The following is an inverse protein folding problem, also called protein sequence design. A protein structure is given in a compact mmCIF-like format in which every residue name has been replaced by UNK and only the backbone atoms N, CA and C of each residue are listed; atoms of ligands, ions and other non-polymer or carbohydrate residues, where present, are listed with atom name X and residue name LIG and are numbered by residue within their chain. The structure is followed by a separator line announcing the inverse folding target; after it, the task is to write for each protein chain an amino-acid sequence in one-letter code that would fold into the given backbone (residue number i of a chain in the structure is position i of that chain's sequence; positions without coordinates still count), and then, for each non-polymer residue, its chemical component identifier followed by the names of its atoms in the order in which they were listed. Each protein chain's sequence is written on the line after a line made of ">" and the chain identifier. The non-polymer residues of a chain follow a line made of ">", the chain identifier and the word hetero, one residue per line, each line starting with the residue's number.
data_IF_616493969738
#
_entry.id   IF_616493969738
#
_cell.length_a   1.000
_cell.length_b   1.000
_cell.length_c   1.000
_cell.angle_alpha   90.00
_cell.angle_beta   90.00
_cell.angle_gamma   90.00
#
_symmetry.space_group_name_H-M   'P 1'
#
loop_
_entity.id
_entity.type
_entity.pdbx_description
1 polymer ?
#
# COMPACT_ATOMS: atom_id res chain seq x y z
N UNK A 1 -20.74 12.01 -2.76
CA UNK A 1 -21.95 11.64 -1.87
C UNK A 1 -20.91 10.60 -0.69
N UNK A 2 -20.76 10.02 0.33
CA UNK A 2 -19.95 9.59 1.17
C UNK A 2 -20.64 8.03 1.36
N UNK A 3 -19.48 7.08 0.53
CA UNK A 3 -20.15 5.59 0.30
C UNK A 3 -19.86 5.27 1.92
N UNK A 4 -21.16 5.15 2.62
CA UNK A 4 -20.44 4.19 4.07
C UNK A 4 -20.13 2.75 4.14
N UNK A 5 -20.26 1.98 2.83
CA UNK A 5 -19.45 0.80 2.49
C UNK A 5 -18.19 0.97 2.75
N UNK A 6 -17.88 2.15 1.79
CA UNK A 6 -16.17 2.42 1.36
C UNK A 6 -15.67 2.66 3.14
N UNK A 7 -16.26 3.62 3.81
CA UNK A 7 -15.49 3.67 4.97
C UNK A 7 -15.76 2.78 6.50
N UNK A 8 -16.35 1.70 5.77
CA UNK A 8 -16.81 0.65 6.63
C UNK A 8 -15.70 -0.50 6.48
N UNK A 9 -15.54 -0.84 5.17
CA UNK A 9 -14.46 -1.37 4.74
C UNK A 9 -13.13 -1.36 4.81
N UNK A 10 -12.92 0.15 4.75
CA UNK A 10 -11.87 0.77 5.19
C UNK A 10 -11.45 0.10 6.81
N UNK A 11 -12.54 0.87 7.56
CA UNK A 11 -12.37 0.78 9.00
C UNK A 11 -11.87 -0.75 9.39
N UNK A 12 -12.60 -1.60 9.10
CA UNK A 12 -12.15 -3.17 8.89
C UNK A 12 -11.30 -3.60 8.48
N UNK A 13 -10.57 -2.79 7.49
CA UNK A 13 -9.07 -3.04 6.92
C UNK A 13 -8.36 -2.63 8.04
N UNK A 14 -8.27 -1.52 8.48
CA UNK A 14 -7.54 -1.06 9.72
C UNK A 14 -7.59 -1.60 11.30
N UNK A 15 -8.74 -2.23 11.32
CA UNK A 15 -8.79 -3.69 12.61
C UNK A 15 -8.09 -4.61 12.46
N UNK A 16 -8.62 -5.23 10.90
CA UNK A 16 -7.65 -6.15 10.90
C UNK A 16 -5.90 -6.47 10.94
N UNK A 17 -5.95 -4.96 10.22
CA UNK A 17 -4.36 -4.84 10.24
C UNK A 17 -3.98 -4.70 11.38
N UNK A 18 -4.08 -3.57 12.54
CA UNK A 18 -4.34 -4.21 13.82
C UNK A 18 -4.15 -5.48 14.57
N UNK A 19 -5.12 -6.03 14.42
CA UNK A 19 -5.33 -7.11 14.69
C UNK A 19 -4.18 -8.29 14.66
N UNK A 20 -4.11 -7.91 13.11
CA UNK A 20 -2.80 -9.02 12.74
C UNK A 20 -1.47 -8.80 13.30
N UNK A 21 -1.76 -7.01 13.81
CA UNK A 21 0.10 -7.23 14.08
C UNK A 21 -0.34 -7.17 15.66
N UNK A 22 -1.36 -7.09 16.19
CA UNK A 22 -1.24 -7.57 17.81
C UNK A 22 -1.01 -9.33 17.88
N UNK A 23 -1.66 -10.03 16.74
CA UNK A 23 -1.33 -11.52 17.04
C UNK A 23 -0.17 -11.53 16.51
N UNK A 24 0.98 -10.97 16.07
CA UNK A 24 2.18 -11.37 15.41
C UNK A 24 3.42 -11.08 16.06
N UNK A 25 2.99 -9.83 17.21
CA UNK A 25 3.93 -9.20 18.13
C UNK A 25 3.83 -9.43 19.05
N UNK A 26 2.58 -9.99 19.68
CA UNK A 26 2.77 -10.47 20.76
C UNK A 26 2.41 -12.18 21.42
N UNK A 27 1.64 -12.44 19.86
CA UNK A 27 1.93 -14.17 20.57
C UNK A 27 2.60 -14.91 20.17
N UNK A 28 3.43 -15.07 21.14
CA UNK A 28 5.17 -15.91 21.31
C UNK A 28 5.26 -17.43 20.61
N UNK A 29 4.39 -17.49 19.21
CA UNK A 29 4.52 -18.65 18.23
C UNK A 29 4.19 -18.30 16.90
N UNK A 30 4.65 -17.15 16.58
CA UNK A 30 3.90 -16.28 15.33
C UNK A 30 5.20 -16.90 14.06
N UNK A 31 7.02 -17.13 14.63
CA UNK A 31 7.70 -17.00 14.19
C UNK A 31 8.62 -17.90 13.35
N UNK A 32 7.66 -19.24 12.92
CA UNK A 32 8.09 -20.48 12.76
C UNK A 32 7.01 -20.99 11.45
N UNK A 33 7.33 -20.38 10.22
CA UNK A 33 6.75 -20.75 8.88
C UNK A 33 5.98 -20.34 8.30
N UNK A 34 6.21 -18.66 8.07
CA UNK A 34 5.84 -17.96 6.86
C UNK A 34 5.81 -18.72 5.61
N UNK A 35 6.31 -19.73 5.39
CA UNK A 35 6.99 -20.18 3.80
C UNK A 35 5.70 -21.74 3.79
N UNK A 36 4.66 -22.04 4.90
CA UNK A 36 3.76 -23.28 4.47
C UNK A 36 2.60 -23.05 4.03
N UNK A 37 2.04 -22.61 2.80
CA UNK A 37 0.82 -22.76 2.96
C UNK A 37 -0.07 -23.36 3.42
N UNK A 38 0.42 -25.06 3.18
CA UNK A 38 -0.50 -25.90 3.86
C UNK A 38 0.33 -26.74 4.99
N UNK A 39 -0.27 -26.42 6.45
CA UNK A 39 0.22 -27.12 7.21
C UNK A 39 -0.73 -27.02 8.60
N UNK A 40 -0.72 -27.95 9.48
CA UNK A 40 -1.51 -28.30 10.85
C UNK A 40 -1.05 -26.81 11.67
N UNK A 41 -0.64 -25.61 11.56
CA UNK A 41 -0.33 -24.47 12.29
C UNK A 41 -0.59 -23.14 11.41
N UNK A 42 -1.24 -23.76 10.14
CA UNK A 42 -1.81 -22.58 8.80
C UNK A 42 -3.35 -22.12 10.04
N UNK A 43 -2.81 -21.14 10.57
CA UNK A 43 -4.42 -20.66 11.39
C UNK A 43 -5.08 -19.62 10.02
N UNK A 44 -5.66 -20.07 9.33
CA UNK A 44 -6.42 -20.26 8.48
C UNK A 44 -7.70 -18.99 8.58
N UNK A 45 -7.91 -18.47 9.73
CA UNK A 45 -8.32 -17.32 10.23
C UNK A 45 -8.26 -15.87 10.22
N UNK A 46 -6.35 -16.08 10.62
CA UNK A 46 -6.29 -14.69 10.44
C UNK A 46 -5.93 -14.17 8.65
N UNK A 47 -6.99 -13.52 7.94
CA UNK A 47 -6.23 -12.77 6.99
C UNK A 47 -5.06 -12.25 6.40
N UNK A 48 -4.08 -13.09 7.05
CA UNK A 48 -2.57 -12.56 6.85
C UNK A 48 -2.61 -12.67 5.31
N UNK A 49 -2.01 -11.19 5.08
CA UNK A 49 -1.35 -10.93 3.84
C UNK A 49 -3.38 -10.32 3.12
N UNK A 50 -4.14 -10.60 3.12
CA UNK A 50 -4.97 -10.00 2.89
C UNK A 50 -5.82 -8.85 2.61
N UNK A 51 -5.32 -8.09 4.51
CA UNK A 51 -5.64 -6.56 4.73
C UNK A 51 -5.16 -5.69 4.22
N UNK A 52 -3.47 -5.79 3.76
CA UNK A 52 -2.98 -4.48 3.71
C UNK A 52 -3.55 -4.29 2.07
N UNK A 53 -3.14 -5.52 1.21
CA UNK A 53 -3.72 -5.35 -0.55
C UNK A 53 -4.62 -4.86 -0.37
N UNK A 54 -6.30 -5.56 0.47
CA UNK A 54 -7.75 -4.79 0.59
C UNK A 54 -7.71 -2.97 0.91
N UNK A 55 -6.77 -2.55 1.89
CA UNK A 55 -6.67 -1.59 2.54
C UNK A 55 -5.57 -0.60 1.00
N UNK A 56 -4.68 -1.18 0.43
CA UNK A 56 -4.22 -0.65 -0.32
C UNK A 56 -5.22 -0.30 -1.23
N UNK A 57 -5.73 -1.12 -2.24
CA UNK A 57 -7.43 -1.20 -3.28
C UNK A 57 -8.08 0.36 -2.72
N UNK A 58 -8.90 0.07 -1.71
CA UNK A 58 -9.41 1.06 -1.13
C UNK A 58 -8.96 2.13 -1.21
N UNK A 59 -7.95 2.47 -0.89
CA UNK A 59 -6.76 4.28 -0.81
C UNK A 59 -7.60 4.75 -2.31
N UNK A 60 -7.09 3.42 -3.37
CA UNK A 60 -6.77 4.29 -4.62
C UNK A 60 -8.49 4.70 -5.07
N UNK A 61 -9.57 3.24 -4.29
CA UNK A 61 -11.38 3.79 -5.06
C UNK A 61 -11.31 5.08 -4.31
N UNK A 62 -10.78 5.77 -2.62
CA UNK A 62 -11.15 6.09 -2.17
C UNK A 62 -10.74 7.69 -2.82
N UNK A 63 -9.65 7.81 -3.60
CA UNK A 63 -9.16 8.53 -3.97
C UNK A 63 -9.68 9.33 -5.64
N UNK A 64 -10.23 8.28 -6.35
CA UNK A 64 -10.90 8.59 -7.36
C UNK A 64 -12.27 9.24 -6.88
N UNK A 65 -12.67 8.79 -5.85
CA UNK A 65 -14.41 9.76 -5.73
C UNK A 65 -13.95 10.47 -5.32
N UNK A 66 -12.98 10.47 -3.93
CA UNK A 66 -12.35 12.30 -3.83
C UNK A 66 -12.39 13.23 -5.27
N UNK A 67 -11.39 12.50 -5.81
CA UNK A 67 -10.50 13.23 -7.12
C UNK A 67 -12.21 13.92 -8.05
N UNK A 68 -13.21 12.84 -8.22
CA UNK A 68 -14.36 13.01 -8.63
C UNK A 68 -15.13 14.15 -8.13
N UNK A 69 -15.65 14.26 -6.76
CA UNK A 69 -15.79 15.19 -6.12
C UNK A 69 -15.42 16.45 -6.12
N UNK A 70 -13.91 16.84 -5.99
CA UNK A 70 -13.26 17.87 -6.57
C UNK A 70 -13.90 18.78 -7.40
N UNK A 71 -13.33 17.70 -8.83
CA UNK A 71 -13.84 18.34 -9.89
C UNK A 71 -15.54 18.80 -10.27
N UNK A 72 -16.26 17.79 -9.72
CA UNK A 72 -17.26 18.70 -9.76
C UNK A 72 -17.98 20.09 -8.87
N UNK A 73 -16.66 20.22 -7.90
CA UNK A 73 -16.82 21.60 -7.48
C UNK A 73 -15.93 22.51 -7.76
N UNK A 74 -15.87 22.30 -9.19
CA UNK A 74 -14.56 23.14 -10.37
C UNK A 74 -13.54 23.50 -9.71
N UNK A 75 -12.65 22.70 -8.72
CA UNK A 75 -11.45 23.11 -8.50
C UNK A 75 -10.54 23.07 -9.51
N UNK A 76 -9.38 23.93 -9.88
CA UNK A 76 -8.48 23.58 -10.66
C UNK A 76 -7.77 22.76 -10.06
N UNK A 77 -7.11 21.90 -11.01
CA UNK A 77 -5.79 20.67 -11.44
C UNK A 77 -5.01 20.92 -10.31
N UNK A 78 -4.27 22.38 -10.61
CA UNK A 78 -3.03 22.30 -9.48
C UNK A 78 -3.31 22.42 -7.82
N UNK A 79 -4.74 22.98 -8.05
CA UNK A 79 -5.33 22.91 -6.44
C UNK A 79 -5.06 21.69 -5.62
N UNK A 80 -6.33 20.99 -6.60
CA UNK A 80 -6.28 19.45 -6.70
C UNK A 80 -4.88 18.61 -6.56
N UNK A 81 -4.20 18.96 -7.32
CA UNK A 81 -2.68 18.16 -7.11
C UNK A 81 -2.30 19.13 -5.46
N UNK A 82 -1.79 20.17 -5.04
CA UNK A 82 -1.64 20.38 -4.03
C UNK A 82 -1.80 20.16 -2.72
N UNK A 83 -2.95 20.10 -2.62
CA UNK A 83 -3.94 19.14 -1.78
C UNK A 83 -3.63 17.35 -1.87
N UNK A 84 -3.69 17.39 -2.59
CA UNK A 84 -3.07 15.30 -2.84
C UNK A 84 -1.48 15.16 -2.51
N UNK A 85 -0.06 15.87 -3.10
CA UNK A 85 1.00 16.12 -2.69
C UNK A 85 1.11 16.54 -1.22
N UNK A 86 0.10 17.29 -0.45
CA UNK A 86 0.58 17.95 0.81
C UNK A 86 0.12 16.59 1.94
N UNK A 87 -1.23 15.55 1.20
CA UNK A 87 -1.76 14.58 2.39
C UNK A 87 -0.71 13.75 1.95
N UNK A 88 -0.05 13.52 0.45
CA UNK A 88 1.18 12.46 0.49
C UNK A 88 2.01 12.63 1.38
N UNK A 89 2.81 13.66 1.62
CA UNK A 89 3.97 14.03 1.93
C UNK A 89 3.83 13.69 3.50
N UNK A 90 2.65 14.32 4.16
CA UNK A 90 2.20 14.59 5.30
C UNK A 90 2.05 12.55 6.05
N UNK A 91 1.94 11.90 5.35
CA UNK A 91 1.45 10.37 5.37
C UNK A 91 2.86 9.92 5.56
N UNK A 92 3.78 9.97 4.70
CA UNK A 92 5.21 10.19 4.66
C UNK A 92 5.94 10.19 6.19
N UNK A 93 5.86 11.51 6.50
CA UNK A 93 6.51 12.35 7.58
C UNK A 93 5.78 11.65 8.74
N UNK A 94 4.48 11.15 8.79
CA UNK A 94 3.76 10.52 10.16
C UNK A 94 4.41 9.10 10.25
N UNK A 95 4.65 8.52 8.76
CA UNK A 95 4.80 7.38 8.85
C UNK A 95 6.71 7.04 9.35
N UNK A 96 7.12 7.95 9.02
CA UNK A 96 8.72 7.98 9.31
C UNK A 96 8.60 8.23 10.93
N UNK A 97 7.91 9.41 11.64
CA UNK A 97 7.92 9.69 12.94
C UNK A 97 7.11 8.16 13.64
N UNK A 98 6.21 7.66 12.88
CA UNK A 98 5.71 6.28 13.51
C UNK A 98 7.25 5.24 13.77
N UNK A 99 7.65 4.99 12.83
CA UNK A 99 8.77 4.17 12.82
C UNK A 99 9.71 4.45 13.72
N UNK A 100 10.29 5.76 13.94
CA UNK A 100 11.31 6.13 15.25
C UNK A 100 10.85 6.07 16.07
N UNK A 101 9.47 6.08 16.70
CA UNK A 101 8.60 6.14 18.07
C UNK A 101 8.51 5.16 18.50
N UNK A 102 8.08 4.01 17.71
CA UNK A 102 7.26 2.66 17.76
C UNK A 102 8.28 1.80 17.35
N UNK A 103 9.26 1.33 17.03
CA UNK A 103 9.81 0.45 16.05
C UNK A 103 11.79 0.80 16.79
N UNK A 104 12.16 2.23 17.07
CA UNK A 104 13.18 2.49 17.22
C UNK A 104 13.97 3.31 16.04
N UNK A 105 15.01 3.61 15.81
CA UNK A 105 15.62 4.43 14.98
C UNK A 105 16.80 3.58 14.19
N UNK A 106 16.96 2.57 14.44
CA UNK A 106 16.94 1.49 13.75
C UNK A 106 16.39 0.82 13.03
N UNK A 107 14.89 1.18 12.79
CA UNK A 107 13.49 0.41 11.93
C UNK A 107 13.32 1.59 11.19
N UNK A 108 14.24 2.85 11.21
CA UNK A 108 13.41 3.80 10.64
C UNK A 108 12.78 3.77 8.84
N UNK A 109 13.89 2.91 8.30
CA UNK A 109 13.68 2.96 6.49
C UNK A 109 12.67 1.65 6.46
N UNK A 110 11.98 0.78 7.10
CA UNK A 110 10.85 -0.51 7.23
C UNK A 110 10.16 -0.47 6.27
N UNK A 111 9.72 1.36 5.49
CA UNK A 111 8.92 1.49 3.81
C UNK A 111 7.64 0.78 4.73
N UNK A 112 7.06 1.51 5.69
CA UNK A 112 5.85 0.73 6.31
C UNK A 112 4.78 1.40 4.98
N UNK A 113 3.28 0.50 6.41
CA UNK A 113 2.01 1.05 4.93
C UNK A 113 1.53 2.42 4.95
N UNK A 114 1.99 3.46 5.80
CA UNK A 114 1.94 4.73 5.79
C UNK A 114 2.90 5.50 4.90
N UNK A 115 3.76 5.31 4.75
CA UNK A 115 4.90 5.60 3.60
C UNK A 115 4.66 5.44 2.19
N UNK A 116 3.83 3.97 2.34
CA UNK A 116 3.66 3.59 1.24
C UNK A 116 2.44 3.96 0.22
N UNK A 117 1.76 4.54 1.38
CA UNK A 117 0.25 5.01 0.79
C UNK A 117 0.67 6.67 0.58
N UNK A 118 1.47 7.12 1.27
CA UNK A 118 1.63 8.30 0.63
C UNK A 118 2.62 8.61 -0.50
N UNK A 119 3.38 7.48 -0.29
CA UNK A 119 4.17 7.65 -1.76
C UNK A 119 2.58 7.34 -3.00
N UNK A 120 2.02 6.39 -2.87
CA UNK A 120 1.05 5.70 -3.72
C UNK A 120 -0.04 7.09 -4.01
N UNK A 121 -0.55 8.03 -3.47
CA UNK A 121 -1.12 9.67 -3.46
C UNK A 121 -0.45 10.02 -4.23
N UNK A 122 0.97 10.14 -4.09
CA UNK A 122 1.82 11.08 -5.02
C UNK A 122 1.69 10.32 -6.66
N UNK A 123 1.85 8.88 -6.74
CA UNK A 123 2.35 8.32 -7.78
C UNK A 123 0.23 8.75 -8.50
N UNK A 124 -0.35 8.32 -7.72
CA UNK A 124 -1.71 8.45 -8.61
C UNK A 124 -2.26 10.33 -8.66
N UNK A 125 -1.49 11.08 -8.09
CA UNK A 125 -1.53 12.48 -8.59
C UNK A 125 -0.76 12.69 -10.15
N UNK A 126 0.04 11.52 -10.22
CA UNK A 126 0.92 11.72 -11.35
C UNK A 126 -0.41 10.89 -12.25
N UNK A 127 -0.82 9.81 -12.68
CA UNK A 127 -1.60 9.08 -13.19
C UNK A 127 -3.21 9.57 -13.13
N UNK A 128 -3.15 10.31 -13.17
CA UNK A 128 -4.67 11.29 -13.23
C UNK A 128 -5.05 12.22 -14.56
N UNK A 129 -3.43 12.32 -14.68
CA UNK A 129 -3.04 13.68 -15.24
C UNK A 129 -2.55 12.85 -16.64
N UNK A 130 -2.52 11.78 -16.73
CA UNK A 130 -1.93 10.78 -18.13
C UNK A 130 -3.50 10.09 -18.74
N UNK A 131 -3.41 9.88 -19.81
CA UNK A 131 -4.28 9.16 -20.77
C UNK A 131 -4.96 8.09 -20.26
N UNK A 132 -6.20 7.77 -20.26
CA UNK A 132 -7.13 6.32 -19.84
C UNK A 132 -6.10 5.30 -20.19
N UNK A 133 -5.36 4.82 -21.16
CA UNK A 133 -4.76 4.01 -21.83
C UNK A 133 -3.48 3.52 -20.86
N UNK A 134 -3.07 4.53 -19.91
CA UNK A 134 -1.74 4.21 -19.35
C UNK A 134 -1.67 3.66 -18.27
N UNK A 135 -2.41 4.04 -16.84
CA UNK A 135 -2.76 2.97 -16.09
C UNK A 135 -2.88 1.92 -16.11
N UNK A 136 -3.75 1.23 -17.30
CA UNK A 136 -3.48 -0.15 -17.22
C UNK A 136 -2.37 -1.17 -18.04
N UNK A 137 -1.57 -0.35 -18.81
CA UNK A 137 -0.28 -0.46 -18.89
C UNK A 137 0.90 -0.81 -17.62
N UNK A 138 0.11 0.68 -17.29
CA UNK A 138 1.18 0.30 -15.52
C UNK A 138 0.81 -0.46 -14.98
N UNK A 139 -0.28 -1.47 -14.74
CA UNK A 139 -0.34 -2.04 -13.66
C UNK A 139 0.25 -3.66 -14.95
N UNK A 140 -0.03 -3.96 -16.27
CA UNK A 140 1.14 -4.93 -16.42
C UNK A 140 2.32 -4.54 -16.05
N UNK A 141 3.04 -3.69 -16.34
CA UNK A 141 4.54 -3.38 -16.32
C UNK A 141 4.94 -3.58 -15.39
N UNK A 142 4.09 -3.09 -14.10
CA UNK A 142 4.40 -3.07 -12.55
C UNK A 142 4.63 -4.55 -12.22
N UNK A 143 3.62 -5.23 -12.69
CA UNK A 143 3.48 -6.82 -12.52
C UNK A 143 4.42 -7.39 -13.52
N UNK A 144 5.04 -7.49 -14.76
CA UNK A 144 5.62 -8.16 -15.53
C UNK A 144 7.10 -7.61 -14.91
N UNK A 145 7.88 -6.18 -14.19
CA UNK A 145 8.88 -5.95 -13.85
C UNK A 145 9.33 -6.60 -12.70
N UNK A 146 8.00 -6.84 -11.13
CA UNK A 146 8.29 -6.83 -10.53
C UNK A 146 8.99 -8.18 -9.71
N UNK A 147 9.12 -9.49 -10.91
CA UNK A 147 9.60 -10.55 -10.58
C UNK A 147 11.26 -10.06 -10.79
N UNK A 148 11.52 -9.63 -11.85
CA UNK A 148 12.84 -9.61 -12.90
C UNK A 148 13.45 -8.70 -11.68
N UNK A 149 12.76 -7.55 -10.78
CA UNK A 149 13.64 -6.58 -9.83
C UNK A 149 13.95 -7.16 -8.53
N UNK A 150 12.90 -7.96 -8.08
CA UNK A 150 13.07 -8.96 -6.85
C UNK A 150 14.57 -10.05 -7.19
N UNK A 151 14.23 -10.46 -8.47
CA UNK A 151 15.43 -11.41 -8.54
C UNK A 151 16.89 -10.55 -8.58
N UNK A 152 16.55 -9.45 -9.55
CA UNK A 152 17.84 -8.88 -9.32
C UNK A 152 18.48 -8.02 -8.31
N UNK A 153 17.74 -7.79 -7.08
CA UNK A 153 17.72 -6.97 -6.04
C UNK A 153 18.00 -8.25 -5.04
N UNK A 154 18.29 -9.41 -5.08
CA UNK A 154 18.51 -10.36 -4.34
C UNK A 154 17.65 -10.40 -3.05
N UNK A 155 16.31 -10.15 -3.14
CA UNK A 155 15.37 -10.08 -2.41
C UNK A 155 14.94 -11.34 -1.11
N UNK A 156 15.84 -12.44 -0.99
CA UNK A 156 15.79 -13.52 -0.09
C UNK A 156 16.91 -12.97 0.64
N UNK A 157 17.85 -12.22 0.34
CA UNK A 157 18.59 -11.90 1.31
C UNK A 157 18.63 -10.89 2.43
N UNK A 158 17.41 -10.08 2.18
CA UNK A 158 16.53 -9.11 3.00
C UNK A 158 15.45 -9.72 3.96
N UNK A 159 15.72 -10.86 3.97
CA UNK A 159 14.14 -11.14 4.86
C UNK A 159 14.43 -12.95 5.54
N UNK A 160 16.03 -13.13 5.56
CA UNK A 160 16.94 -14.26 6.17
C UNK A 160 15.95 -14.35 7.87
N UNK A 161 15.66 -13.74 8.27
CA UNK A 161 15.07 -13.76 9.80
C UNK A 161 13.29 -13.81 9.66
N UNK A 162 12.79 -13.90 8.70
CA UNK A 162 11.30 -13.78 8.41
C UNK A 162 10.82 -11.69 9.03
N UNK A 163 12.04 -10.82 9.19
CA UNK A 163 11.94 -9.65 9.04
C UNK A 163 12.63 -9.06 8.03
N UNK A 164 12.03 -7.53 7.47
CA UNK A 164 13.26 -7.07 6.26
C UNK A 164 14.21 -6.13 7.10
N UNK A 165 15.53 -6.85 6.91
CA UNK A 165 16.77 -6.58 7.01
C UNK A 165 17.65 -5.52 6.57
N UNK A 166 18.05 -4.30 6.17
CA UNK A 166 18.45 -3.75 5.82
C UNK A 166 19.89 -2.93 6.12
N UNK A 167 21.08 -2.44 5.56
CA UNK A 167 22.03 -1.95 6.00
C UNK A 167 21.87 -0.09 5.92
N UNK A 168 22.11 0.56 6.29
CA UNK A 168 21.66 1.83 6.07
C UNK A 168 22.69 2.60 4.89
N UNK A 169 22.55 1.95 4.14
CA UNK A 169 23.34 2.69 2.68
C UNK A 169 22.12 3.65 1.81
N UNK A 170 22.16 3.84 1.20
CA UNK A 170 21.55 4.40 0.05
C UNK A 170 21.10 3.39 -0.25
N UNK A 171 21.76 2.91 -0.99
CA UNK A 171 21.52 1.31 -1.82
C UNK A 171 20.25 1.10 -1.22
N UNK A 172 19.88 0.06 -0.08
CA UNK A 172 19.32 -0.43 0.47
C UNK A 172 18.28 0.59 1.06
N UNK A 173 18.64 1.67 1.59
CA UNK A 173 17.07 2.30 1.62
C UNK A 173 16.27 2.25 0.30
N UNK A 174 17.24 2.72 -0.23
CA UNK A 174 16.56 3.24 -1.79
C UNK A 174 15.89 1.41 -2.50
N UNK A 175 16.32 0.29 -2.63
CA UNK A 175 15.99 -1.06 -2.84
C UNK A 175 14.81 -1.49 -2.23
N UNK A 176 14.77 -0.94 -0.47
CA UNK A 176 13.86 -1.33 0.32
C UNK A 176 12.51 -0.53 -0.47
N UNK A 177 12.63 0.82 -0.69
CA UNK A 177 11.58 1.86 -0.80
C UNK A 177 11.16 1.06 -2.16
N UNK A 178 12.04 0.51 -3.50
CA UNK A 178 11.26 -0.15 -4.88
C UNK A 178 10.83 -1.15 -4.37
N UNK A 179 11.52 -2.09 -4.10
CA UNK A 179 11.88 -3.59 -4.54
C UNK A 179 11.11 -4.65 -3.09
N UNK A 180 12.07 -4.30 -2.29
CA UNK A 180 12.60 -5.58 -1.05
C UNK A 180 12.00 -5.36 0.10
N UNK A 181 11.61 -3.81 0.64
CA UNK A 181 10.82 -3.47 1.81
C UNK A 181 9.71 -4.32 2.33
N UNK A 182 8.64 -3.51 3.49
CA UNK A 182 7.73 -4.08 3.93
C UNK A 182 6.62 -3.68 3.17
N UNK A 183 6.43 -2.51 2.18
CA UNK A 183 5.44 -2.45 1.41
C UNK A 183 6.07 -1.36 0.08
N UNK A 184 6.89 -2.21 -0.50
CA UNK A 184 7.72 -1.37 -2.03
C UNK A 184 6.82 -0.88 -2.67
N UNK A 185 7.17 -0.05 -3.31
CA UNK A 185 6.39 0.43 -4.91
C UNK A 185 6.17 -1.08 -5.77
N UNK A 186 6.87 -1.72 -6.17
CA UNK A 186 7.20 -2.54 -7.04
C UNK A 186 7.25 -4.26 -5.85
N UNK A 187 5.57 -4.86 -5.55
CA UNK A 187 4.11 -4.63 -6.96
C UNK A 187 3.48 -3.91 -6.43
N UNK A 188 3.87 -3.13 -4.92
CA UNK A 188 2.29 -3.00 -3.97
C UNK A 188 1.39 -1.84 -4.76
N UNK A 189 2.25 -0.78 -5.96
CA UNK A 189 1.41 -0.02 -6.63
C UNK A 189 0.20 -0.28 -7.83
N UNK A 190 0.54 -2.16 -7.71
CA UNK A 190 -0.85 -2.30 -8.50
C UNK A 190 -1.91 -2.79 -7.21
N UNK A 191 -2.23 -2.10 -6.37
CA UNK A 191 -3.59 -2.38 -5.67
C UNK A 191 -3.94 -1.16 -5.85
N UNK A 192 -3.30 0.32 -4.91
CA UNK A 192 -4.00 1.48 -5.27
C UNK A 192 -4.47 2.13 -6.66
N UNK A 193 -3.51 1.47 -7.64
CA UNK A 193 -3.98 1.81 -9.18
C UNK A 193 -4.73 1.23 -9.89
N UNK A 194 -5.19 -0.37 -9.00
CA UNK A 194 -6.14 -1.09 -9.95
C UNK A 194 -7.41 -0.16 -8.89
N UNK A 195 -7.31 -0.44 -7.88
CA UNK A 195 -8.56 0.47 -7.10
C UNK A 195 -9.04 1.98 -7.98
N UNK A 196 -8.25 2.83 -8.11
CA UNK A 196 -8.17 4.05 -8.86
C UNK A 196 -8.94 3.59 -10.36
N UNK A 197 -8.26 2.55 -10.98
CA UNK A 197 -8.94 2.41 -12.52
C UNK A 197 -10.30 2.10 -12.07
N UNK A 198 -10.60 0.67 -11.57
CA UNK A 198 -11.99 0.14 -11.34
C UNK A 198 -12.62 0.80 -10.43
N UNK A 199 -12.61 1.72 -9.59
CA UNK A 199 -13.72 2.67 -8.91
C UNK A 199 -14.89 3.32 -9.81
N UNK A 200 -14.38 3.42 -10.62
CA UNK A 200 -16.09 3.86 -11.99
C UNK A 200 -16.99 2.80 -11.92
N UNK A 201 -16.13 1.77 -12.39
CA UNK A 201 -16.78 0.07 -12.54
C UNK A 201 -17.71 -0.42 -11.11
N UNK A 202 -17.07 -0.27 -10.45
CA UNK A 202 -17.47 -1.02 -8.58
C UNK A 202 -18.40 -0.19 -8.61
N UNK A 203 -18.78 1.39 -8.58
CA UNK A 203 -19.48 2.75 -7.96
C UNK A 203 -20.99 2.55 -8.75
N UNK A 204 -20.63 2.71 -10.11
CA UNK A 204 -21.66 2.21 -11.16
C UNK A 204 -22.70 1.47 -11.19
N UNK A 205 -22.18 -0.02 -10.38
CA UNK A 205 -22.59 -1.12 -10.34
C UNK A 205 -23.81 -1.04 -9.37
N UNK A 206 -23.03 -0.34 -8.23
CA UNK A 206 -23.88 -0.05 -6.64
C UNK A 206 -25.06 0.61 -6.80
N UNK A 207 -25.37 1.28 -8.25
CA UNK A 207 -26.46 2.65 -8.17
C UNK A 207 -27.22 1.62 -9.06
N UNK A 208 -27.03 0.70 -10.06
CA UNK A 208 -27.95 0.24 -10.11
C UNK A 208 -28.63 -1.05 -9.54
N UNK A 209 -28.63 -1.38 -8.33
CA UNK A 209 -29.24 -2.20 -7.58
C UNK A 209 -29.91 -1.43 -6.60
#
# INVERSE_FOLDING_TARGET
>A
MRLLSIDILRTLAIFMMVLVHFVENLASGYGLSATTVIGPYHRWWLPTGLAAPLFTFLSGVSYQTWLTVQQQRGLTDEAISKQTIRRGLFLIGLGFAFNVFVWLPEDTFNWDILTFIGSALIVLDLIRRMPAEVPPVLLLLVTMLSPALQVLADYPAYWVNAYFDYDVTLSDVLLGYLVVGYFPLFPWLIFPVAGFVLAPAVLSEAAAT
#
